data_IF_073995862685
#
_entry.id   IF_073995862685
#
_cell.length_a   1.000
_cell.length_b   1.000
_cell.length_c   1.000
_cell.angle_alpha   90.00
_cell.angle_beta   90.00
_cell.angle_gamma   90.00
#
_symmetry.space_group_name_H-M   'P 1'
#
loop_
_entity.id
_entity.type
_entity.pdbx_description
1 polymer ?
#
# COMPACT_ATOMS: atom_id res chain seq x y z
N UNK A 1 11.77 -0.21 12.00
CA UNK A 1 10.84 -0.91 11.91
C UNK A 1 11.23 -1.83 10.67
N UNK A 2 10.89 -2.89 10.96
CA UNK A 2 10.84 -4.24 10.39
C UNK A 2 10.04 -3.65 8.99
N UNK A 3 10.55 -4.17 8.01
CA UNK A 3 9.64 -4.29 6.31
C UNK A 3 8.57 -4.64 6.72
N UNK A 4 8.08 -5.70 7.47
CA UNK A 4 6.44 -6.37 8.16
C UNK A 4 6.28 -5.52 8.53
N UNK A 5 6.42 -4.76 9.52
CA UNK A 5 6.35 -3.82 10.29
C UNK A 5 5.59 -2.56 9.77
N UNK A 6 6.23 -1.90 8.73
CA UNK A 6 6.02 -1.05 7.97
C UNK A 6 5.19 -1.36 7.06
N UNK A 7 4.74 -2.61 6.84
CA UNK A 7 4.20 -2.53 5.67
C UNK A 7 2.62 -2.87 6.25
N UNK A 8 2.52 -3.80 7.62
CA UNK A 8 1.16 -3.98 8.85
C UNK A 8 0.76 -2.55 9.33
N UNK A 9 2.12 -1.61 9.50
CA UNK A 9 1.45 -0.22 9.72
C UNK A 9 0.34 0.55 8.86
N UNK A 10 1.29 0.67 7.28
CA UNK A 10 0.65 1.39 6.18
C UNK A 10 -0.89 0.57 6.25
N UNK A 11 -1.20 -1.01 5.96
CA UNK A 11 -2.45 -1.25 6.15
C UNK A 11 -3.26 -0.85 7.25
N UNK A 12 -2.93 -1.25 8.46
CA UNK A 12 -3.70 -0.14 9.22
C UNK A 12 -4.48 0.74 9.11
N UNK A 13 -3.14 1.56 8.86
CA UNK A 13 -3.70 3.30 8.36
C UNK A 13 -4.57 3.28 6.90
N UNK A 14 -4.11 2.54 6.19
CA UNK A 14 -5.34 2.61 4.92
C UNK A 14 -6.76 1.99 5.67
N UNK A 15 -7.16 0.57 6.56
CA UNK A 15 -8.40 0.11 6.77
C UNK A 15 -8.72 1.46 8.19
N UNK A 16 -8.18 1.73 8.54
CA UNK A 16 -8.66 3.46 9.31
C UNK A 16 -9.79 4.28 8.59
N UNK A 17 -9.15 4.69 7.36
CA UNK A 17 -9.56 5.63 6.40
C UNK A 17 -10.47 4.69 5.32
N UNK A 18 -11.20 3.41 5.41
CA UNK A 18 -11.74 2.27 4.71
C UNK A 18 -11.40 2.46 3.49
N UNK A 19 -10.24 2.74 3.17
CA UNK A 19 -9.37 1.91 2.08
C UNK A 19 -9.83 0.40 1.79
N UNK A 20 -10.64 0.08 0.51
CA UNK A 20 -10.88 -0.92 -0.40
C UNK A 20 -10.15 -1.75 -0.81
N UNK A 21 -10.53 -3.11 -0.55
CA UNK A 21 -9.59 -3.95 -1.58
C UNK A 21 -7.87 -4.28 -0.75
N UNK A 22 -7.51 -3.91 0.10
CA UNK A 22 -6.09 -3.76 0.60
C UNK A 22 -5.25 -5.04 1.15
N UNK A 23 -4.47 -5.55 0.04
CA UNK A 23 -3.61 -6.77 0.02
C UNK A 23 -2.24 -6.06 0.16
N UNK A 24 -1.74 -7.11 1.07
CA UNK A 24 -0.02 -6.95 0.63
C UNK A 24 0.86 -8.27 0.33
N UNK A 25 1.42 -8.67 -0.68
CA UNK A 25 2.47 -9.06 -0.79
C UNK A 25 3.61 -9.16 -0.66
N UNK A 26 4.32 -10.42 -0.33
CA UNK A 26 5.39 -10.36 0.15
C UNK A 26 6.50 -10.62 -1.33
N UNK A 27 7.35 -9.70 -1.85
CA UNK A 27 7.97 -9.60 -2.93
C UNK A 27 9.53 -9.77 -2.89
N UNK A 28 9.82 -9.80 -1.94
CA UNK A 28 11.66 -9.77 -1.90
C UNK A 28 12.29 -10.92 -2.18
N UNK A 29 11.45 -12.19 -2.26
CA UNK A 29 12.22 -12.78 -3.27
C UNK A 29 12.05 -13.08 -4.57
N UNK A 30 11.47 -12.34 -4.89
CA UNK A 30 10.82 -12.37 -6.53
C UNK A 30 12.00 -11.04 -7.24
N UNK A 31 11.87 -9.76 -6.17
CA UNK A 31 12.68 -8.81 -6.87
C UNK A 31 13.50 -8.32 -5.61
N UNK A 32 13.93 -7.01 -5.79
CA UNK A 32 15.26 -6.18 -5.00
C UNK A 32 14.31 -4.87 -5.32
N UNK A 33 13.26 -4.89 -5.59
CA UNK A 33 13.08 -3.52 -5.36
C UNK A 33 12.10 -2.95 -4.17
N UNK A 34 11.57 -4.12 -3.59
CA UNK A 34 10.71 -4.10 -2.41
C UNK A 34 10.79 -5.64 -1.72
N UNK A 35 10.22 -5.69 -0.27
CA UNK A 35 10.02 -6.94 0.24
C UNK A 35 8.48 -6.91 0.58
N UNK A 36 7.82 -5.81 -0.10
CA UNK A 36 6.48 -5.90 0.51
C UNK A 36 5.54 -5.09 -0.27
N UNK A 37 4.40 -4.99 -1.58
CA UNK A 37 3.56 -4.39 -2.20
C UNK A 37 3.00 -4.25 -1.35
N UNK A 38 2.04 -2.94 -0.98
CA UNK A 38 0.78 -2.71 -0.42
C UNK A 38 -0.16 -2.08 -1.72
N UNK A 39 -1.01 -3.06 -1.90
CA UNK A 39 -2.26 -2.19 -2.68
C UNK A 39 -3.82 -2.12 -1.46
N UNK A 40 -3.81 -0.73 -2.23
CA UNK A 40 -5.32 -0.59 -1.92
C UNK A 40 -5.99 0.16 -3.18
N UNK A 41 -7.62 0.04 -2.99
CA UNK A 41 -8.32 0.89 -4.00
C UNK A 41 -9.05 1.74 -2.95
N UNK A 42 -9.05 3.28 -3.59
CA UNK A 42 -9.71 4.05 -3.14
C UNK A 42 -11.09 4.56 -3.76
N UNK A 43 -12.24 4.60 -3.34
CA UNK A 43 -13.80 4.71 -3.84
C UNK A 43 -13.44 6.57 -4.15
N UNK A 44 -12.86 7.24 -2.89
CA UNK A 44 -13.26 8.51 -3.74
C UNK A 44 -11.73 9.19 -2.63
N UNK A 45 -11.81 10.17 -2.38
CA UNK A 45 -10.38 11.25 -1.30
C UNK A 45 -9.04 10.20 -1.25
N UNK A 46 -8.96 9.76 -2.60
CA UNK A 46 -7.30 9.06 -3.00
C UNK A 46 -6.28 9.51 -2.43
N UNK A 47 -6.21 10.92 -2.47
CA UNK A 47 -5.13 12.14 -1.25
C UNK A 47 -5.24 11.90 -0.09
N UNK A 48 -5.94 11.83 0.25
CA UNK A 48 -6.73 11.63 1.39
C UNK A 48 -5.98 10.11 2.60
N UNK A 49 -6.37 9.08 1.62
CA UNK A 49 -5.63 7.90 1.86
C UNK A 49 -4.31 7.76 2.02
N UNK A 50 -3.75 8.38 0.69
CA UNK A 50 -1.97 8.53 0.90
C UNK A 50 -1.18 9.29 1.66
N UNK A 51 -2.31 10.27 2.44
CA UNK A 51 -1.57 11.25 3.71
C UNK A 51 -2.01 10.79 5.27
N UNK A 52 -3.03 9.58 4.67
CA UNK A 52 -3.03 9.06 6.31
C UNK A 52 -1.91 7.87 6.72
N UNK A 53 -1.84 7.18 5.35
CA UNK A 53 -0.88 6.44 5.36
C UNK A 53 0.51 7.04 5.70
N UNK A 54 0.88 8.28 4.85
CA UNK A 54 2.34 8.75 4.99
C UNK A 54 2.21 9.18 6.42
N UNK A 55 1.63 9.49 7.09
CA UNK A 55 1.57 10.58 8.29
C UNK A 55 1.29 9.12 9.75
N UNK A 56 0.82 8.10 9.07
CA UNK A 56 0.86 7.13 10.10
C UNK A 56 2.57 6.76 9.79
N UNK A 57 3.42 6.26 9.09
CA UNK A 57 4.59 6.27 8.85
C UNK A 57 5.90 6.90 9.57
N UNK A 58 5.70 8.22 9.14
CA UNK A 58 6.24 9.70 9.35
C UNK A 58 6.45 9.52 10.69
N UNK A 59 4.99 9.53 11.83
CA UNK A 59 5.06 9.78 12.81
C UNK A 59 5.59 8.02 13.56
N UNK A 60 5.82 7.14 13.04
CA UNK A 60 6.93 5.59 13.56
C UNK A 60 8.14 6.10 13.23
N UNK A 61 8.26 7.06 12.50
CA UNK A 61 10.17 7.52 12.10
C UNK A 61 10.23 6.86 10.87
N UNK A 62 9.43 6.33 10.22
CA UNK A 62 9.87 5.99 8.65
C UNK A 62 8.70 6.73 8.03
N UNK A 63 9.29 7.80 7.20
CA UNK A 63 8.97 8.74 6.11
C UNK A 63 9.58 8.31 5.04
N UNK A 64 8.60 8.57 4.07
CA UNK A 64 8.62 7.75 2.61
C UNK A 64 9.91 8.42 2.27
N UNK A 65 10.57 8.19 1.44
CA UNK A 65 11.66 7.98 0.83
C UNK A 65 10.78 9.33 -0.60
N UNK A 66 10.14 8.72 -1.49
CA UNK A 66 9.83 9.35 -2.45
C UNK A 66 8.29 9.06 -2.36
N UNK A 67 7.05 9.84 -2.76
CA UNK A 67 5.78 9.72 -3.18
C UNK A 67 5.60 10.46 -5.02
N UNK A 68 5.01 9.69 -5.58
CA UNK A 68 4.37 9.78 -6.73
C UNK A 68 3.21 9.58 -7.04
N UNK A 69 2.69 10.47 -7.84
CA UNK A 69 1.14 10.25 -8.60
C UNK A 69 0.66 10.82 -8.06
N UNK A 70 0.35 11.83 -6.90
CA UNK A 70 -0.45 13.10 -5.41
C UNK A 70 -1.28 13.76 -6.78
N UNK A 71 -0.93 14.14 -7.55
CA UNK A 71 -1.56 14.94 -8.14
C UNK A 71 -2.83 14.38 -9.52
N UNK A 72 -2.30 13.34 -9.68
CA UNK A 72 -3.12 12.96 -10.44
C UNK A 72 -4.52 12.08 -10.22
N UNK A 73 -4.20 11.51 -8.74
CA UNK A 73 -5.34 11.03 -8.65
C UNK A 73 -6.32 10.18 -8.97
N UNK A 74 -5.02 9.28 -9.11
CA UNK A 74 -5.62 7.94 -9.77
C UNK A 74 -4.70 6.59 -9.54
N UNK A 75 -3.52 6.79 -8.97
CA UNK A 75 -2.09 5.90 -8.87
C UNK A 75 -1.48 6.57 -8.19
N UNK A 76 -1.14 7.07 -6.76
CA UNK A 76 -0.61 7.06 -5.96
C UNK A 76 0.49 6.32 -5.05
N UNK A 77 1.29 6.60 -5.17
CA UNK A 77 2.78 5.16 -4.69
C UNK A 77 3.37 6.15 -4.03
N UNK A 78 3.61 5.18 -2.66
CA UNK A 78 4.25 5.95 -1.29
C UNK A 78 5.58 5.09 -1.53
N UNK A 79 6.60 5.22 -1.94
CA UNK A 79 8.02 4.33 -1.71
C UNK A 79 8.65 4.60 -0.26
N UNK A 80 8.95 3.47 0.69
CA UNK A 80 9.44 3.46 1.87
C UNK A 80 10.40 2.43 1.65
N UNK A 81 11.18 2.34 0.16
CA UNK A 81 12.33 1.63 0.09
C UNK A 81 11.47 0.27 0.05
N UNK A 82 11.74 -0.64 1.59
CA UNK A 82 11.49 -2.11 1.79
C UNK A 82 9.96 -2.64 1.46
N UNK A 83 8.98 -1.51 1.63
CA UNK A 83 7.88 -1.20 1.48
C UNK A 83 7.43 -0.26 0.20
N UNK A 84 6.48 -1.23 -0.49
CA UNK A 84 6.18 0.25 -1.49
C UNK A 84 4.90 0.18 -1.71
N UNK A 85 4.09 1.17 -1.20
CA UNK A 85 2.59 1.26 -1.39
C UNK A 85 1.86 1.98 -2.53
N UNK A 86 1.23 1.14 -3.11
CA UNK A 86 0.15 1.31 -4.09
C UNK A 86 -1.34 1.66 -3.81
N UNK A 87 -1.58 2.97 -4.02
CA UNK A 87 -3.92 3.24 -3.56
C UNK A 87 -3.85 3.69 -5.05
N UNK A 88 -4.98 3.19 -5.90
CA UNK A 88 -5.42 3.31 -7.20
C UNK A 88 -6.65 3.72 -6.85
N UNK A 89 -7.51 4.59 -7.85
CA UNK A 89 -8.72 4.26 -8.11
C UNK A 89 -9.13 3.03 -8.88
N UNK A 90 -10.46 2.33 -9.05
CA UNK A 90 -10.75 1.39 -9.40
C UNK A 90 -10.79 1.34 -10.84
N UNK A 91 -10.72 2.14 -11.60
CA UNK A 91 -10.15 1.51 -13.23
C UNK A 91 -8.78 1.43 -13.37
N UNK A 92 -8.05 2.35 -11.96
CA UNK A 92 -6.24 2.26 -12.07
C UNK A 92 -6.00 0.60 -11.74
N UNK A 93 -6.72 0.17 -10.72
CA UNK A 93 -6.11 -0.95 -10.13
C UNK A 93 -6.91 -2.34 -11.12
N UNK A 94 -7.44 -2.34 -11.75
CA UNK A 94 -7.84 -3.08 -12.82
C UNK A 94 -6.98 -2.72 -14.24
N UNK A 95 -6.77 -1.68 -14.66
CA UNK A 95 -6.09 -1.46 -16.09
C UNK A 95 -4.61 -1.92 -15.65
N UNK A 96 -3.74 -1.87 -14.79
CA UNK A 96 -2.58 -1.65 -14.27
C UNK A 96 -2.68 -3.21 -13.52
N UNK A 97 -3.45 -3.73 -13.09
CA UNK A 97 -3.38 -4.86 -12.72
C UNK A 97 -1.91 -5.73 -11.86
N UNK A 98 -1.51 -5.07 -10.73
CA UNK A 98 -0.34 -5.21 -10.16
C UNK A 98 -0.02 -7.06 -9.70
N UNK A 99 -1.28 -7.43 -9.00
CA UNK A 99 -1.84 -8.94 -8.84
C UNK A 99 -1.60 -10.05 -9.80
N UNK A 100 -1.73 -9.16 -10.93
CA UNK A 100 -1.32 -10.33 -11.72
C UNK A 100 -0.05 -10.30 -12.49
N UNK A 101 0.70 -9.13 -12.37
CA UNK A 101 2.24 -9.02 -12.75
C UNK A 101 3.16 -9.72 -11.39
N UNK A 102 2.18 -9.74 -10.40
CA UNK A 102 3.10 -10.25 -8.80
C UNK A 102 2.08 -11.41 -8.84
N UNK A 103 2.10 -12.67 -9.58
CA UNK A 103 0.84 -13.26 -9.00
C UNK A 103 1.24 -14.85 -8.67
N UNK A 104 3.50 -14.77 -8.52
CA UNK A 104 4.12 -15.46 -7.54
C UNK A 104 4.28 -15.09 -6.24
N UNK A 105 4.00 -13.73 -5.82
CA UNK A 105 4.06 -13.22 -4.84
C UNK A 105 2.86 -13.80 -4.05
N UNK A 106 3.86 -14.32 -2.30
CA UNK A 106 3.23 -14.96 -1.27
C UNK A 106 2.24 -13.39 -0.76
N UNK A 107 0.58 -13.72 -0.43
CA UNK A 107 0.28 -12.77 0.11
C UNK A 107 -0.12 -12.93 1.63
N UNK A 108 -0.14 -12.00 2.43
CA UNK A 108 0.49 -11.25 3.56
C UNK A 108 -1.40 -12.13 3.94
N UNK A 109 -1.60 -12.51 5.13
CA UNK A 109 -2.51 -12.93 5.89
C UNK A 109 -2.41 -11.66 6.78
N UNK A 110 -4.09 -10.81 6.34
CA UNK A 110 -4.59 -9.70 6.78
C UNK A 110 -5.67 -9.64 7.75
N UNK A 111 -5.87 -10.94 8.14
CA UNK A 111 -7.36 -11.51 9.04
C UNK A 111 -7.24 -10.96 10.19
N UNK A 112 -6.37 -10.74 10.26
CA UNK A 112 -5.98 -10.11 11.96
C UNK A 112 -5.40 -8.91 12.10
N UNK A 113 -5.65 -7.80 10.68
CA UNK A 113 -5.42 -6.77 10.90
C UNK A 113 -6.67 -5.63 10.15
N UNK A 114 -7.22 -6.02 9.86
CA UNK A 114 -8.52 -5.35 8.80
C UNK A 114 -9.83 -5.12 9.42
N UNK A 115 -9.99 -4.73 9.63
CA UNK A 115 -11.52 -4.22 10.05
C UNK A 115 -12.45 -5.12 9.69
N UNK A 116 -13.34 -5.79 9.96
CA UNK A 116 -14.29 -6.79 9.23
C UNK A 116 -15.85 -5.55 9.19
N UNK A 117 -16.59 -5.43 8.34
CA UNK A 117 -17.30 -4.84 7.75
C UNK A 117 -18.48 -5.60 7.79
#
# INVERSE_FOLDING_TARGET
>A
MTANEIALTAVKALDSKKGQDIKCLETGHLTTLADYFVLCTATSKIKALADVCEKALKDAGEPPHHVEGHRGGTWILLDFSSVVVHIFNEEAREFYDLERLWSDAAPVDLSGVLTEN
#
